data_IF_320639343735
#
_entry.id   IF_320639343735
#
_cell.length_a   1.000
_cell.length_b   1.000
_cell.length_c   1.000
_cell.angle_alpha   90.00
_cell.angle_beta   90.00
_cell.angle_gamma   90.00
#
_symmetry.space_group_name_H-M   'P 1'
#
loop_
_entity.id
_entity.type
_entity.pdbx_description
1 polymer ?
#
# COMPACT_ATOMS: atom_id res chain seq x y z
N UNK A 1 -93.03 12.96 -32.44
CA UNK A 1 -92.46 11.64 -33.67
C UNK A 1 -91.14 11.88 -33.54
N UNK A 2 -90.50 10.43 -32.92
CA UNK A 2 -89.22 10.41 -33.59
C UNK A 2 -89.52 9.86 -35.17
N UNK A 3 -89.40 10.28 -36.39
CA UNK A 3 -89.16 9.94 -37.22
C UNK A 3 -87.99 9.65 -37.85
N UNK A 4 -87.38 8.44 -37.13
CA UNK A 4 -86.81 7.70 -37.57
C UNK A 4 -85.86 7.32 -38.99
N UNK A 5 -84.97 8.73 -39.65
CA UNK A 5 -84.85 8.35 -40.61
C UNK A 5 -83.58 7.76 -41.01
N UNK A 6 -83.76 6.01 -40.87
CA UNK A 6 -82.92 5.31 -41.41
C UNK A 6 -81.68 5.80 -42.13
N UNK A 7 -81.81 6.93 -42.78
CA UNK A 7 -81.06 6.49 -44.44
C UNK A 7 -79.72 7.93 -43.66
N UNK A 8 -80.26 8.47 -42.95
CA UNK A 8 -79.61 9.95 -42.30
C UNK A 8 -78.97 9.25 -40.67
N UNK A 9 -79.52 7.92 -39.93
CA UNK A 9 -78.79 7.44 -39.24
C UNK A 9 -77.27 6.88 -39.82
N UNK A 10 -77.28 5.62 -41.15
CA UNK A 10 -76.59 5.42 -41.70
C UNK A 10 -75.40 6.39 -42.74
N UNK A 11 -75.90 7.34 -42.57
CA UNK A 11 -74.89 8.59 -43.08
C UNK A 11 -73.84 8.82 -42.19
N UNK A 12 -74.74 9.10 -40.64
CA UNK A 12 -73.93 9.70 -39.55
C UNK A 12 -73.16 8.79 -39.25
N UNK A 13 -73.80 7.04 -39.45
CA UNK A 13 -72.58 6.43 -38.94
C UNK A 13 -71.15 5.99 -39.33
N UNK A 14 -71.64 6.35 -41.06
CA UNK A 14 -70.58 6.32 -42.02
C UNK A 14 -69.67 7.46 -41.84
N UNK A 15 -70.11 8.75 -41.37
CA UNK A 15 -69.11 10.00 -41.41
C UNK A 15 -68.52 9.61 -39.86
N UNK A 16 -69.12 9.03 -38.67
CA UNK A 16 -68.20 8.69 -37.40
C UNK A 16 -67.27 8.22 -37.93
N UNK A 17 -67.60 6.43 -38.38
CA UNK A 17 -66.29 5.85 -39.18
C UNK A 17 -65.37 6.12 -39.42
N UNK A 18 -65.89 6.86 -40.43
CA UNK A 18 -64.65 8.14 -41.35
C UNK A 18 -64.04 8.79 -40.33
N UNK A 19 -64.70 9.44 -39.82
CA UNK A 19 -63.76 10.03 -38.85
C UNK A 19 -62.37 9.35 -37.11
N UNK A 20 -63.39 8.34 -36.73
CA UNK A 20 -62.61 7.88 -36.20
C UNK A 20 -61.21 6.72 -36.94
N UNK A 21 -61.46 6.80 -38.16
CA UNK A 21 -60.07 6.38 -39.05
C UNK A 21 -59.38 7.72 -38.73
N UNK A 22 -59.50 8.59 -39.15
CA UNK A 22 -58.78 9.73 -39.07
C UNK A 22 -58.40 10.07 -37.97
N UNK A 23 -59.10 9.82 -36.71
CA UNK A 23 -58.51 10.34 -35.38
C UNK A 23 -57.59 9.19 -34.73
N UNK A 24 -57.74 8.10 -35.32
CA UNK A 24 -56.99 6.73 -35.10
C UNK A 24 -55.82 7.18 -35.60
N UNK A 25 -55.07 7.77 -37.05
CA UNK A 25 -54.08 7.70 -37.63
C UNK A 25 -53.21 9.26 -37.37
N UNK A 26 -54.13 10.37 -36.95
CA UNK A 26 -53.57 11.73 -36.83
C UNK A 26 -53.37 11.84 -35.45
N UNK A 27 -54.21 11.40 -34.10
CA UNK A 27 -53.97 11.23 -33.08
C UNK A 27 -53.86 10.15 -32.34
N UNK A 28 -54.39 9.01 -31.70
CA UNK A 28 -54.11 8.02 -31.03
C UNK A 28 -52.76 7.50 -31.28
N UNK A 29 -52.57 7.13 -32.58
CA UNK A 29 -51.19 6.48 -32.74
C UNK A 29 -50.01 6.94 -32.37
N UNK A 30 -50.22 8.57 -32.64
CA UNK A 30 -49.08 9.31 -32.25
C UNK A 30 -49.07 9.50 -30.99
N UNK A 31 -50.04 9.76 -29.88
CA UNK A 31 -50.27 9.54 -28.78
C UNK A 31 -49.42 8.68 -27.80
N UNK A 32 -50.12 7.41 -28.29
CA UNK A 32 -50.07 6.16 -27.64
C UNK A 32 -48.33 5.56 -27.98
N UNK A 33 -47.77 6.57 -28.85
CA UNK A 33 -45.78 6.45 -29.78
C UNK A 33 -45.47 6.78 -28.74
N UNK A 34 -46.06 8.06 -28.63
CA UNK A 34 -45.33 9.26 -27.28
C UNK A 34 -45.29 8.45 -25.96
N UNK A 35 -46.73 7.69 -25.42
CA UNK A 35 -45.92 7.51 -24.05
C UNK A 35 -45.43 6.35 -24.14
N UNK A 36 -45.33 5.17 -25.29
CA UNK A 36 -44.45 4.17 -25.39
C UNK A 36 -42.38 4.48 -25.32
N UNK A 37 -42.12 5.37 -25.95
CA UNK A 37 -41.27 6.45 -26.16
C UNK A 37 -40.99 6.64 -24.83
N UNK A 38 -41.80 7.50 -23.86
CA UNK A 38 -41.50 8.26 -22.53
C UNK A 38 -41.02 6.43 -22.02
N UNK A 39 -42.33 5.90 -21.62
CA UNK A 39 -41.87 4.69 -20.84
C UNK A 39 -40.62 4.07 -21.34
N UNK A 40 -40.09 3.82 -22.58
CA UNK A 40 -38.71 3.18 -23.18
C UNK A 40 -37.33 4.17 -21.87
N UNK A 41 -37.81 5.35 -22.18
CA UNK A 41 -37.00 6.49 -22.20
C UNK A 41 -36.40 6.56 -20.89
N UNK A 42 -37.41 6.46 -19.65
CA UNK A 42 -37.94 6.09 -18.37
C UNK A 42 -37.03 4.76 -18.13
N UNK A 43 -37.38 3.72 -18.76
CA UNK A 43 -37.06 2.32 -17.92
C UNK A 43 -35.17 2.23 -18.62
N UNK A 44 -34.96 2.69 -19.82
CA UNK A 44 -33.52 3.14 -19.61
C UNK A 44 -32.84 3.71 -18.96
N UNK A 45 -33.02 5.05 -18.42
CA UNK A 45 -32.52 5.72 -18.15
C UNK A 45 -32.49 5.09 -16.13
N UNK A 46 -33.44 4.80 -15.86
CA UNK A 46 -33.24 3.76 -14.77
C UNK A 46 -32.21 2.51 -14.47
N UNK A 47 -32.40 1.94 -15.61
CA UNK A 47 -31.29 0.91 -15.95
C UNK A 47 -29.97 1.02 -15.87
N UNK A 48 -29.51 2.45 -16.58
CA UNK A 48 -28.35 3.15 -16.74
C UNK A 48 -28.11 3.59 -15.86
N UNK A 49 -28.94 4.16 -14.61
CA UNK A 49 -27.92 4.95 -13.15
C UNK A 49 -28.12 3.70 -12.73
N UNK A 50 -28.83 2.55 -12.50
CA UNK A 50 -28.71 1.41 -11.28
C UNK A 50 -27.45 0.63 -11.95
N UNK A 51 -26.81 0.26 -13.29
CA UNK A 51 -25.36 0.40 -13.30
C UNK A 51 -24.53 1.07 -13.08
N UNK A 52 -24.96 2.61 -13.42
CA UNK A 52 -23.62 3.17 -12.65
C UNK A 52 -23.72 2.47 -11.47
N UNK A 53 -24.51 2.94 -10.39
CA UNK A 53 -24.14 2.83 -9.02
C UNK A 53 -23.56 1.44 -8.50
N UNK A 54 -24.04 0.30 -9.52
CA UNK A 54 -23.36 -0.75 -9.23
C UNK A 54 -21.97 -0.90 -9.47
N UNK A 55 -21.94 -0.20 -10.57
CA UNK A 55 -20.48 -0.21 -11.40
C UNK A 55 -19.66 0.84 -10.07
N UNK A 56 -20.01 2.14 -9.80
CA UNK A 56 -19.66 3.00 -8.73
C UNK A 56 -19.28 2.03 -7.17
N UNK A 57 -19.53 1.50 -6.85
CA UNK A 57 -19.38 0.24 -5.49
C UNK A 57 -18.74 -0.81 -5.72
N UNK A 58 -18.57 -1.39 -7.26
CA UNK A 58 -17.27 -2.90 -7.68
C UNK A 58 -16.31 -1.32 -7.62
N UNK A 59 -16.29 -0.38 -8.18
CA UNK A 59 -14.99 0.49 -8.57
C UNK A 59 -14.66 1.00 -6.49
N UNK A 60 -15.03 1.25 -6.02
CA UNK A 60 -15.06 1.77 -4.16
C UNK A 60 -14.42 0.45 -3.75
N UNK A 61 -15.02 -0.91 -4.23
CA UNK A 61 -14.33 -1.62 -3.28
C UNK A 61 -13.11 -1.98 -4.43
N UNK A 62 -13.20 -2.60 -4.82
CA UNK A 62 -11.28 -2.66 -5.62
C UNK A 62 -10.46 -1.64 -5.52
N UNK A 63 -10.74 -0.27 -5.18
CA UNK A 63 -9.91 0.72 -4.87
C UNK A 63 -9.75 0.27 -3.30
N UNK A 64 -10.55 0.45 -2.60
CA UNK A 64 -10.36 0.04 -0.72
C UNK A 64 -9.28 -1.43 -1.22
N UNK A 65 -9.44 -2.73 -1.86
CA UNK A 65 -8.70 -4.15 -1.89
C UNK A 65 -7.23 -3.46 -2.55
N UNK A 66 -7.34 -2.78 -2.87
CA UNK A 66 -5.85 -1.81 -3.61
C UNK A 66 -5.37 -1.11 -2.57
N UNK A 67 -6.06 -0.56 -1.99
CA UNK A 67 -5.55 0.36 -1.09
C UNK A 67 -4.82 -0.54 0.33
N UNK A 68 -6.20 -1.58 0.76
CA UNK A 68 -5.38 -2.43 1.80
C UNK A 68 -4.58 -3.50 1.38
N UNK A 69 -4.51 -3.70 0.54
CA UNK A 69 -3.02 -4.72 -0.19
C UNK A 69 -1.81 -3.94 -0.27
N UNK A 70 -1.66 -2.74 -0.62
CA UNK A 70 -0.84 -1.48 -0.56
C UNK A 70 -0.22 -1.25 1.10
N UNK A 71 -1.22 -1.05 2.15
CA UNK A 71 -1.06 -0.86 3.54
C UNK A 71 -0.35 -2.36 3.61
N UNK A 72 -0.91 -3.60 3.34
CA UNK A 72 -0.11 -4.49 3.86
C UNK A 72 1.53 -5.20 3.53
N UNK A 73 1.72 -4.86 2.18
CA UNK A 73 2.74 -4.70 1.20
C UNK A 73 4.04 -4.10 2.22
N UNK A 74 3.62 -2.17 2.53
CA UNK A 74 4.47 -1.62 3.02
C UNK A 74 4.20 -1.91 4.83
N UNK A 75 3.64 -2.50 5.39
CA UNK A 75 3.84 -2.77 6.73
C UNK A 75 4.96 -3.93 6.50
N UNK A 76 4.77 -5.23 5.52
CA UNK A 76 5.72 -6.43 5.45
C UNK A 76 7.17 -5.96 5.32
N UNK A 77 7.11 -4.89 4.10
CA UNK A 77 8.33 -4.52 3.30
C UNK A 77 9.45 -4.05 5.05
N UNK A 78 8.28 -2.82 5.89
CA UNK A 78 8.90 -2.11 7.07
C UNK A 78 9.28 -3.40 8.37
N UNK A 79 8.71 -4.69 8.34
CA UNK A 79 8.84 -5.23 9.45
C UNK A 79 10.16 -6.05 8.71
N UNK A 80 10.33 -6.29 7.11
CA UNK A 80 11.32 -6.91 6.87
C UNK A 80 12.79 -6.01 7.03
N UNK A 81 12.54 -5.03 6.72
CA UNK A 81 13.97 -4.16 6.94
C UNK A 81 14.30 -3.80 8.27
N UNK A 82 13.54 -3.44 9.31
CA UNK A 82 13.71 -3.45 10.91
C UNK A 82 14.04 -4.60 11.08
N UNK A 83 13.66 -5.96 10.63
CA UNK A 83 14.18 -7.52 11.24
C UNK A 83 16.15 -7.92 10.43
N UNK A 84 16.20 -7.32 9.13
CA UNK A 84 17.37 -7.25 8.58
C UNK A 84 18.21 -6.00 9.18
N UNK A 85 17.65 -5.02 9.63
CA UNK A 85 18.47 -4.11 9.96
C UNK A 85 19.08 -4.54 11.66
N UNK A 86 17.83 -5.45 12.41
CA UNK A 86 18.40 -6.03 13.37
C UNK A 86 19.48 -6.80 13.28
N UNK A 87 19.44 -7.57 12.18
CA UNK A 87 20.62 -8.53 12.61
C UNK A 87 21.46 -7.88 11.52
N UNK A 88 21.80 -7.53 11.01
CA UNK A 88 23.20 -6.47 10.75
C UNK A 88 23.88 -5.54 11.76
N UNK A 89 22.52 -4.99 12.61
CA UNK A 89 23.43 -4.66 13.98
C UNK A 89 23.76 -5.22 14.75
N UNK A 90 23.44 -6.54 15.10
CA UNK A 90 23.96 -7.58 15.96
C UNK A 90 25.16 -8.48 15.52
N UNK A 91 25.20 -8.85 14.04
CA UNK A 91 26.06 -9.15 13.52
C UNK A 91 27.32 -8.56 13.75
N UNK A 92 27.28 -7.17 13.43
CA UNK A 92 28.42 -6.14 13.43
C UNK A 92 28.63 -5.57 14.99
N UNK A 93 27.85 -5.96 15.31
CA UNK A 93 28.24 -5.68 17.10
C UNK A 93 29.09 -7.29 17.38
N UNK A 94 28.46 -8.54 17.39
CA UNK A 94 29.61 -9.48 17.31
C UNK A 94 30.60 -9.52 16.75
N UNK A 95 30.92 -9.14 15.33
CA UNK A 95 32.14 -9.45 14.58
C UNK A 95 33.07 -8.11 15.17
N UNK A 96 32.68 -6.74 16.01
CA UNK A 96 33.31 -6.08 16.86
C UNK A 96 33.66 -6.52 17.99
N UNK A 97 33.09 -6.96 18.95
CA UNK A 97 33.16 -7.66 20.26
C UNK A 97 34.74 -8.78 19.85
N UNK A 98 34.03 -9.56 19.42
CA UNK A 98 35.47 -10.39 18.29
C UNK A 98 36.79 -9.99 18.63
N UNK A 99 36.33 -8.93 17.25
CA UNK A 99 37.73 -7.94 16.98
C UNK A 99 38.48 -7.40 18.25
N UNK A 100 38.12 -6.51 19.20
CA UNK A 100 38.10 -6.18 20.42
C UNK A 100 38.53 -7.49 20.96
N UNK A 101 38.01 -8.82 21.61
CA UNK A 101 38.57 -9.50 22.15
C UNK A 101 40.11 -10.17 21.87
N UNK A 102 40.16 -10.46 20.21
CA UNK A 102 41.23 -10.53 19.57
C UNK A 102 42.53 -9.80 20.08
N UNK A 103 42.20 -8.49 19.77
CA UNK A 103 42.85 -7.38 20.23
C UNK A 103 43.25 -7.49 21.46
N UNK A 104 42.55 -7.29 22.03
CA UNK A 104 42.92 -8.26 23.78
C UNK A 104 43.80 -8.96 24.62
N UNK A 105 43.79 -10.02 23.49
CA UNK A 105 44.28 -11.23 23.63
C UNK A 105 46.24 -10.81 23.17
N UNK A 106 45.95 -10.03 21.74
CA UNK A 106 47.16 -9.82 21.48
C UNK A 106 48.30 -8.70 22.41
N UNK A 107 47.31 -8.01 22.83
CA UNK A 107 47.87 -6.94 24.10
C UNK A 107 48.39 -7.44 24.96
N UNK A 108 47.70 -8.13 25.42
CA UNK A 108 48.02 -9.15 26.72
C UNK A 108 49.32 -10.39 26.66
N UNK A 109 49.58 -10.78 25.54
CA UNK A 109 50.44 -11.39 24.99
C UNK A 109 51.92 -10.45 24.76
N UNK A 110 51.64 -9.27 23.70
CA UNK A 110 52.74 -8.04 24.13
C UNK A 110 53.17 -7.51 25.25
N UNK A 111 52.26 -7.33 26.41
CA UNK A 111 52.82 -6.83 27.40
C UNK A 111 53.72 -8.00 28.46
N UNK A 112 52.90 -9.05 28.28
CA UNK A 112 53.83 -10.07 28.73
C UNK A 112 55.50 -9.91 27.94
N UNK A 113 55.36 -9.95 27.13
CA UNK A 113 56.78 -9.78 26.07
C UNK A 113 57.62 -8.40 26.75
N UNK A 114 56.83 -7.31 26.77
CA UNK A 114 57.41 -6.35 27.40
C UNK A 114 58.08 -6.54 28.77
N UNK A 115 57.13 -7.00 29.67
CA UNK A 115 57.56 -7.38 30.78
C UNK A 115 58.87 -8.26 31.27
N UNK A 116 58.71 -9.03 30.34
CA UNK A 116 60.11 -10.22 30.27
C UNK A 116 61.19 -9.27 29.43
N UNK A 117 60.81 -8.56 28.47
CA UNK A 117 61.90 -7.64 28.14
C UNK A 117 62.50 -6.50 29.50
N UNK A 118 61.97 -5.87 30.22
CA UNK A 118 61.99 -4.79 30.83
C UNK A 118 62.87 -5.53 31.66
N UNK A 119 62.14 -7.19 32.58
CA UNK A 119 62.71 -7.65 33.54
C UNK A 119 64.33 -7.88 33.32
N UNK A 120 64.92 -8.26 31.95
CA UNK A 120 66.14 -8.85 31.60
C UNK A 120 67.07 -7.82 31.47
N UNK A 121 66.25 -6.73 30.89
CA UNK A 121 67.02 -5.46 30.72
C UNK A 121 67.59 -4.87 32.04
N UNK A 122 66.43 -4.89 33.25
CA UNK A 122 66.63 -4.60 34.30
C UNK A 122 67.91 -5.54 35.28
N UNK A 123 67.80 -6.81 34.67
CA UNK A 123 68.94 -7.57 35.54
C UNK A 123 69.93 -7.47 34.67
N UNK A 124 70.28 -7.05 33.31
CA UNK A 124 71.54 -6.89 32.73
C UNK A 124 72.23 -5.27 33.19
N UNK A 125 71.51 -4.45 33.70
CA UNK A 125 71.81 -3.08 34.67
C UNK A 125 71.72 -3.33 35.42
N UNK A 126 72.02 -4.30 36.29
CA UNK A 126 71.70 -4.64 37.92
C UNK A 126 73.52 -4.36 37.89
N UNK A 127 74.18 -5.32 37.19
CA UNK A 127 75.83 -4.71 37.26
C UNK A 127 76.22 -3.49 37.45
N UNK A 128 75.93 -2.63 36.25
CA UNK A 128 76.16 -1.36 36.68
C UNK A 128 75.62 -0.37 37.66
N UNK A 129 74.31 -0.67 37.94
CA UNK A 129 73.94 0.16 38.98
C UNK A 129 74.25 -0.14 40.25
N UNK A 130 74.96 -1.42 40.68
CA UNK A 130 75.61 -1.81 42.08
C UNK A 130 77.06 -1.07 41.55
N UNK A 131 78.00 -1.04 40.66
CA UNK A 131 79.13 -0.30 40.39
C UNK A 131 79.16 1.22 40.54
N UNK A 132 77.84 1.73 40.09
CA UNK A 132 77.43 3.19 40.34
C UNK A 132 76.90 3.50 41.86
N UNK A 133 76.12 2.72 42.45
CA UNK A 133 76.29 2.43 44.10
C UNK A 133 77.50 2.47 44.90
N UNK A 134 78.14 1.38 44.30
CA UNK A 134 79.60 1.59 45.46
C UNK A 134 80.71 2.76 44.80
N UNK A 135 80.93 3.17 43.62
CA UNK A 135 81.51 4.38 43.26
C UNK A 135 80.75 5.54 44.18
N UNK A 136 79.54 5.83 44.38
CA UNK A 136 78.94 6.57 45.14
C UNK A 136 79.50 6.22 46.36
N UNK A 137 79.58 5.30 47.27
CA UNK A 137 79.33 5.18 48.62
C UNK A 137 81.03 4.94 49.12
N UNK A 138 81.53 5.01 47.73
CA UNK A 138 83.40 4.89 48.06
C UNK A 138 83.81 6.78 48.28
N UNK A 139 82.87 7.01 47.55
CA UNK A 139 83.36 8.80 47.79
C UNK A 139 82.62 9.58 48.71
N UNK A 140 81.65 9.12 49.57
CA UNK A 140 81.59 9.17 50.99
C UNK A 140 82.81 8.57 51.89
#
# INVERSE_FOLDING_TARGET
MLDLHLPLMLFVLALFLVLLVLLNTMLFQPLVKFMDDRERSIAKDLEAAKELSSSSDELEKKAQEIIDAAKNEAAKIRQATIEEEKKLATHKAEKKLSELNQSYKIFLEELESEKKKIKNALLSQIPLFKESLKAKFSKL
#
